data_IF_993517725574
#
_entry.id   IF_993517725574
#
_cell.length_a   1.000
_cell.length_b   1.000
_cell.length_c   1.000
_cell.angle_alpha   90.00
_cell.angle_beta   90.00
_cell.angle_gamma   90.00
#
_symmetry.space_group_name_H-M   'P 1'
#
loop_
_entity.id
_entity.type
_entity.pdbx_description
1 polymer ?
#
# COMPACT_ATOMS: atom_id res chain seq x y z
N UNK A 1 0.32 7.80 2.26
CA UNK A 1 -0.27 7.93 2.99
C UNK A 1 -0.33 6.29 4.15
N UNK A 2 -0.65 6.47 5.30
CA UNK A 2 -0.60 5.32 6.21
C UNK A 2 -2.11 4.70 5.90
N UNK A 3 -1.64 3.42 6.51
CA UNK A 3 -3.04 2.52 6.80
C UNK A 3 -2.93 1.68 7.69
N UNK A 4 -3.71 1.82 8.99
CA UNK A 4 -3.50 1.21 9.97
C UNK A 4 -4.06 -0.19 9.76
N UNK A 5 -3.51 -1.56 10.26
CA UNK A 5 -4.39 -2.40 10.21
C UNK A 5 -4.84 -2.68 11.81
N UNK A 6 -5.98 -3.62 12.19
CA UNK A 6 -6.23 -4.44 13.23
C UNK A 6 -5.70 -5.42 13.31
N UNK A 7 -4.97 -5.91 14.21
CA UNK A 7 -4.05 -7.35 14.48
C UNK A 7 -4.41 -7.82 15.87
N UNK A 8 -5.47 -7.01 16.46
CA UNK A 8 -6.30 -7.78 17.84
C UNK A 8 -6.64 -9.37 17.82
N UNK A 9 -6.75 -10.01 16.86
CA UNK A 9 -6.63 -11.08 16.48
C UNK A 9 -5.61 -11.94 16.30
N UNK A 10 -4.84 -11.36 16.37
CA UNK A 10 -2.82 -12.10 16.06
C UNK A 10 -2.40 -11.07 15.04
N UNK A 11 -1.35 -11.75 14.74
CA UNK A 11 -0.81 -10.69 13.24
C UNK A 11 -0.37 -11.68 12.16
N UNK A 12 -0.68 -11.43 11.03
CA UNK A 12 -1.23 -12.29 10.34
C UNK A 12 -0.19 -11.54 8.89
N UNK A 13 1.15 -11.99 8.05
CA UNK A 13 1.77 -11.41 7.08
C UNK A 13 0.70 -11.14 5.60
N UNK A 14 -0.50 -12.14 5.59
CA UNK A 14 -0.89 -12.24 4.57
C UNK A 14 -2.43 -12.31 5.27
N UNK A 15 -3.42 -11.46 5.17
CA UNK A 15 -4.64 -11.89 6.03
C UNK A 15 -5.04 -12.48 4.94
N UNK A 16 -4.92 -13.98 4.74
CA UNK A 16 -6.08 -15.00 4.02
C UNK A 16 -7.43 -14.72 4.48
N UNK A 17 -7.94 -14.72 3.16
CA UNK A 17 -9.47 -14.96 2.90
C UNK A 17 -9.86 -16.62 3.54
N UNK A 18 -10.68 -16.63 4.59
CA UNK A 18 -11.27 -17.79 5.36
C UNK A 18 -11.54 -18.28 4.17
N UNK A 19 -11.18 -19.87 3.63
CA UNK A 19 -11.20 -20.72 2.48
C UNK A 19 -12.84 -20.92 2.49
N UNK A 20 -13.40 -20.69 3.52
CA UNK A 20 -14.86 -21.22 3.65
C UNK A 20 -15.92 -20.51 3.00
N UNK A 21 -15.44 -19.56 1.95
CA UNK A 21 -16.38 -18.40 2.14
C UNK A 21 -16.11 -18.38 0.12
N UNK A 22 -15.66 -18.91 -0.54
CA UNK A 22 -15.62 -18.75 -2.19
C UNK A 22 -16.59 -19.91 -2.67
N UNK A 23 -18.20 -19.56 -2.46
CA UNK A 23 -19.13 -20.24 -3.37
C UNK A 23 -19.44 -19.64 -4.60
N UNK A 24 -18.62 -18.35 -4.96
CA UNK A 24 -18.93 -17.70 -6.05
C UNK A 24 -17.42 -18.33 -7.52
N UNK A 25 -18.24 -18.92 -8.24
CA UNK A 25 -17.11 -18.77 -9.54
C UNK A 25 -16.59 -18.19 -9.93
N UNK A 26 -17.23 -16.91 -9.88
CA UNK A 26 -17.00 -14.87 -10.70
C UNK A 26 -15.69 -14.63 -9.97
N UNK A 27 -15.28 -14.85 -8.67
CA UNK A 27 -14.21 -14.47 -7.98
C UNK A 27 -12.49 -14.39 -8.07
N UNK A 28 -12.76 -15.91 -8.92
CA UNK A 28 -11.28 -16.14 -9.66
C UNK A 28 -10.46 -15.15 -10.44
N UNK A 29 -11.30 -14.49 -11.20
CA UNK A 29 -10.97 -13.99 -12.38
C UNK A 29 -10.30 -12.43 -11.94
N UNK A 30 -10.38 -12.57 -10.88
CA UNK A 30 -9.81 -10.67 -10.49
C UNK A 30 -8.98 -10.77 -9.74
N UNK A 31 -7.43 -11.26 -9.31
CA UNK A 31 -6.80 -11.64 -8.14
C UNK A 31 -7.13 -10.95 -6.86
N UNK A 32 -7.71 -11.59 -5.97
CA UNK A 32 -7.71 -11.23 -3.92
C UNK A 32 -8.68 -10.11 -4.00
N UNK A 33 -9.79 -10.30 -4.08
CA UNK A 33 -11.12 -9.43 -3.45
C UNK A 33 -11.48 -10.32 -2.22
N UNK A 34 -10.41 -10.15 -1.11
CA UNK A 34 -11.39 -10.82 -0.07
C UNK A 34 -12.07 -9.72 0.93
N UNK A 35 -13.22 -9.97 0.84
CA UNK A 35 -14.74 -9.55 1.77
C UNK A 35 -14.14 -9.76 3.29
N UNK A 36 -13.44 -8.89 3.89
CA UNK A 36 -12.95 -8.93 4.74
C UNK A 36 -14.71 -8.76 5.86
N UNK A 37 -14.71 -9.44 6.35
CA UNK A 37 -15.47 -9.31 7.87
C UNK A 37 -15.70 -8.39 8.89
N UNK A 38 -15.84 -7.31 8.78
CA UNK A 38 -15.32 -6.43 9.12
C UNK A 38 -13.94 -4.97 8.95
N UNK A 39 -13.96 -4.15 8.45
CA UNK A 39 -13.05 -2.63 7.94
C UNK A 39 -12.29 -3.21 8.87
N UNK A 40 -10.89 -4.07 8.61
CA UNK A 40 -9.47 -4.22 9.35
C UNK A 40 -8.50 -2.88 8.75
N UNK A 41 -9.25 -2.44 7.58
CA UNK A 41 -8.12 -1.21 7.79
C UNK A 41 -8.48 0.24 7.74
N UNK A 42 -8.07 0.92 8.22
CA UNK A 42 -8.31 2.31 8.46
C UNK A 42 -7.53 3.60 7.62
N UNK A 43 -7.71 4.27 6.86
CA UNK A 43 -6.95 5.41 6.59
C UNK A 43 -6.52 6.33 7.80
N UNK A 44 -4.99 6.32 7.92
CA UNK A 44 -4.47 7.41 9.54
C UNK A 44 -4.80 8.52 8.58
N UNK A 45 -5.10 9.36 9.06
CA UNK A 45 -5.57 10.86 8.68
C UNK A 45 -4.68 11.43 9.30
N UNK A 46 -3.85 12.45 8.52
CA UNK A 46 -2.81 13.66 8.69
C UNK A 46 -1.82 12.70 9.15
N UNK A 47 -1.64 11.62 8.70
CA UNK A 47 -0.36 10.60 8.97
C UNK A 47 1.02 12.26 8.52
N UNK A 48 1.43 12.29 9.86
CA UNK A 48 2.60 13.18 9.96
C UNK A 48 4.05 13.05 9.43
N UNK A 49 5.00 12.74 8.32
CA UNK A 49 6.55 12.69 8.64
C UNK A 49 7.24 12.86 9.55
N UNK A 50 7.71 11.71 9.70
CA UNK A 50 8.40 11.21 11.29
C UNK A 50 9.69 10.71 10.64
N UNK A 51 10.83 9.74 11.85
CA UNK A 51 11.84 10.06 11.66
C UNK A 51 12.02 8.11 11.02
N UNK A 52 10.65 7.49 10.74
CA UNK A 52 10.70 6.18 9.94
C UNK A 52 10.58 6.31 8.84
N UNK A 53 10.04 7.38 8.78
CA UNK A 53 9.52 7.97 6.78
C UNK A 53 10.86 8.67 6.46
N UNK A 54 11.08 8.93 6.81
CA UNK A 54 13.15 9.52 6.04
C UNK A 54 13.41 8.41 6.45
N UNK A 55 13.46 7.46 6.96
CA UNK A 55 14.44 6.25 6.66
C UNK A 55 13.92 5.76 5.52
N UNK A 56 12.46 5.79 5.44
CA UNK A 56 11.72 4.36 4.15
C UNK A 56 12.71 5.39 3.46
N UNK A 57 11.81 6.51 3.06
CA UNK A 57 11.82 7.66 1.46
C UNK A 57 13.73 7.37 1.43
N UNK A 58 14.47 7.26 2.11
CA UNK A 58 16.30 7.30 2.32
C UNK A 58 16.23 5.55 1.57
N UNK A 59 15.98 4.77 1.65
CA UNK A 59 15.36 3.28 1.90
C UNK A 59 15.42 3.08 -0.01
N UNK A 60 14.09 3.76 -0.19
CA UNK A 60 13.43 3.77 -1.48
C UNK A 60 14.46 4.13 -2.41
N UNK A 61 14.73 5.64 -2.42
CA UNK A 61 15.43 6.59 -2.95
C UNK A 61 16.90 6.00 -3.90
N UNK A 62 17.66 5.19 -2.58
CA UNK A 62 18.57 4.69 -2.73
C UNK A 62 19.13 3.47 -3.42
N UNK A 63 17.98 2.84 -3.77
CA UNK A 63 17.39 1.63 -4.44
C UNK A 63 16.67 1.19 -5.57
N UNK A 64 16.41 2.78 -5.87
CA UNK A 64 15.27 3.40 -7.12
C UNK A 64 14.39 2.54 -7.39
N UNK A 65 14.03 2.61 -6.28
CA UNK A 65 12.34 2.95 -6.26
C UNK A 65 11.93 3.84 -5.94
N UNK A 66 10.76 3.81 -6.74
CA UNK A 66 9.86 5.24 -6.99
C UNK A 66 8.54 5.05 -6.54
N UNK A 67 7.63 3.97 -6.48
CA UNK A 67 6.54 3.55 -5.81
C UNK A 67 6.66 2.42 -5.08
N UNK A 68 6.20 2.10 -3.72
CA UNK A 68 6.41 0.97 -2.80
C UNK A 68 4.98 1.30 -1.67
N UNK A 69 5.55 0.08 -1.49
CA UNK A 69 4.38 -0.63 -0.17
C UNK A 69 5.42 -1.04 0.99
N UNK A 70 5.12 0.30 2.17
CA UNK A 70 6.19 -0.54 3.29
C UNK A 70 4.88 -1.10 4.56
N UNK A 71 5.63 -1.88 5.07
CA UNK A 71 4.92 -2.72 6.10
C UNK A 71 5.20 -2.67 7.18
N UNK A 72 5.04 -2.79 8.35
CA UNK A 72 5.64 -2.96 9.61
C UNK A 72 4.86 -3.40 10.45
N UNK A 73 4.95 -3.76 11.53
CA UNK A 73 4.74 -4.06 13.18
C UNK A 73 5.44 -2.91 14.11
N UNK A 74 4.68 -2.55 15.54
CA UNK A 74 5.09 -2.23 16.72
C UNK A 74 5.09 -2.86 17.76
N UNK A 75 5.95 -3.20 18.13
CA UNK A 75 6.08 -4.31 19.48
C UNK A 75 5.25 -3.66 20.45
N UNK A 76 5.21 -4.20 21.67
CA UNK A 76 4.92 -3.65 23.25
C UNK A 76 5.87 -2.74 23.60
N UNK A 77 7.06 -2.54 23.10
CA UNK A 77 8.20 -1.80 24.09
C UNK A 77 8.18 -0.68 22.78
N UNK A 78 7.45 -0.58 21.49
CA UNK A 78 7.40 0.60 20.67
C UNK A 78 8.67 0.74 19.48
N UNK A 79 9.30 -0.94 19.90
CA UNK A 79 10.12 -1.27 18.76
C UNK A 79 9.07 -1.45 17.54
N UNK A 80 9.64 -0.66 16.45
CA UNK A 80 9.05 -1.18 15.40
C UNK A 80 10.32 -2.39 13.92
N UNK A 81 9.74 -3.40 13.49
CA UNK A 81 9.70 -3.95 12.85
C UNK A 81 9.26 -4.03 11.24
N UNK A 82 9.71 -3.86 10.41
CA UNK A 82 9.78 -3.95 9.12
C UNK A 82 9.90 -4.75 8.28
N UNK A 83 8.76 -5.64 8.04
CA UNK A 83 8.98 -7.15 7.30
C UNK A 83 8.61 -6.92 5.77
N UNK A 84 8.04 -5.77 5.08
CA UNK A 84 7.64 -6.14 3.92
C UNK A 84 7.99 -4.74 2.80
N UNK A 85 8.46 -4.65 1.80
CA UNK A 85 8.74 -3.79 1.07
C UNK A 85 7.79 -4.46 -0.73
N UNK A 86 6.94 -3.66 -0.87
CA UNK A 86 6.22 -4.37 -2.10
C UNK A 86 5.93 -3.26 -3.28
N UNK A 87 6.80 -3.36 -4.21
CA UNK A 87 6.87 -2.86 -5.30
C UNK A 87 5.34 -2.78 -6.52
N UNK A 88 4.42 -3.61 -5.62
CA UNK A 88 3.21 -3.73 -6.57
C UNK A 88 2.27 -4.26 -5.58
N UNK A 89 1.88 -3.02 -4.65
CA UNK A 89 1.08 -2.76 -3.54
C UNK A 89 -0.52 -2.76 -4.62
N UNK A 90 -1.31 -3.79 -3.51
CA UNK A 90 -2.53 -3.25 -4.01
C UNK A 90 -2.84 -2.52 -2.79
N UNK A 91 -3.96 -1.68 -3.18
CA UNK A 91 -4.61 -0.56 -2.71
C UNK A 91 -5.76 -1.12 -2.14
N UNK A 92 -6.42 -1.03 -0.67
CA UNK A 92 -7.62 -1.15 -0.15
C UNK A 92 -8.67 -0.12 -0.83
N UNK A 93 -9.58 -0.52 -1.56
CA UNK A 93 -10.54 0.26 -2.28
C UNK A 93 -11.45 0.69 -1.04
N UNK A 94 -11.41 -0.19 -0.11
CA UNK A 94 -12.53 0.07 0.74
C UNK A 94 -12.11 0.79 2.03
N UNK A 95 -10.68 0.92 2.43
CA UNK A 95 -9.91 2.38 3.25
C UNK A 95 -10.36 3.27 2.51
N UNK A 96 -9.84 3.39 1.09
CA UNK A 96 -10.33 4.53 0.34
C UNK A 96 -11.53 5.07 0.14
N UNK A 97 -12.59 4.45 0.15
CA UNK A 97 -13.68 5.38 0.14
C UNK A 97 -14.12 6.02 1.54
N UNK A 98 -13.49 6.42 2.18
CA UNK A 98 -13.99 6.96 3.57
C UNK A 98 -12.88 8.64 3.48
N UNK A 99 -11.88 8.31 2.38
CA UNK A 99 -11.29 9.39 2.36
C UNK A 99 -11.35 9.91 0.90
N UNK A 100 -10.41 11.18 0.94
CA UNK A 100 -9.76 11.73 0.09
C UNK A 100 -8.41 11.39 -0.83
N UNK A 101 -8.05 10.61 -0.10
CA UNK A 101 -6.81 9.99 -0.86
C UNK A 101 -7.07 8.73 -2.05
N UNK A 102 -6.56 8.55 -2.73
CA UNK A 102 -6.44 7.71 -3.59
C UNK A 102 -5.34 6.72 -4.68
N UNK A 103 -5.17 6.00 -3.85
CA UNK A 103 -3.96 5.57 -4.63
C UNK A 103 -3.50 5.28 -5.91
N UNK A 104 -4.48 4.60 -6.50
CA UNK A 104 -4.30 4.36 -7.93
C UNK A 104 -4.15 5.89 -8.55
N UNK A 105 -5.17 6.43 -8.37
CA UNK A 105 -5.37 7.97 -8.68
C UNK A 105 -3.52 8.60 -8.79
N UNK A 106 -3.38 8.42 -7.89
CA UNK A 106 -1.65 9.30 -7.33
C UNK A 106 -1.03 8.46 -8.21
N UNK A 107 -1.21 7.21 -8.15
CA UNK A 107 0.05 6.65 -8.82
C UNK A 107 -0.07 7.32 -10.61
N UNK A 108 -1.30 6.95 -11.40
CA UNK A 108 -1.88 7.40 -12.44
C UNK A 108 -1.21 9.01 -12.46
N UNK A 109 -1.32 9.79 -11.90
CA UNK A 109 -0.36 10.84 -11.85
C UNK A 109 0.55 11.08 -11.99
N UNK A 110 1.44 10.11 -11.70
CA UNK A 110 2.90 10.18 -11.04
C UNK A 110 3.06 9.51 -12.66
N UNK A 111 2.75 8.56 -12.72
CA UNK A 111 3.27 8.13 -14.05
C UNK A 111 2.88 8.94 -15.53
N UNK A 112 1.48 9.64 -15.40
CA UNK A 112 1.58 10.78 -16.58
C UNK A 112 2.67 11.86 -16.40
N UNK A 113 3.28 12.17 -15.05
CA UNK A 113 3.80 13.17 -15.34
C UNK A 113 5.48 12.60 -16.02
N UNK A 114 6.22 11.29 -15.30
CA UNK A 114 7.11 10.93 -16.03
C UNK A 114 6.83 10.63 -17.86
N UNK A 115 5.55 10.68 -18.28
CA UNK A 115 5.41 10.37 -19.39
C UNK A 115 5.61 11.33 -20.35
N UNK A 116 5.45 12.33 -19.73
CA UNK A 116 5.18 14.03 -20.34
C UNK A 116 6.87 14.16 -20.02
N UNK A 117 7.42 14.01 -19.06
CA UNK A 117 8.87 14.33 -18.96
C UNK A 117 10.02 14.06 -19.79
N UNK A 118 9.82 12.40 -20.11
CA UNK A 118 10.32 10.97 -21.86
C UNK A 118 9.63 11.83 -22.83
N UNK A 119 8.64 12.64 -22.93
CA UNK A 119 8.07 13.13 -24.10
C UNK A 119 8.93 14.24 -24.61
N UNK A 120 9.34 14.98 -23.40
CA UNK A 120 9.86 16.52 -23.70
C UNK A 120 11.26 16.49 -24.24
N UNK A 121 11.76 14.85 -23.86
CA UNK A 121 13.21 14.65 -24.57
C UNK A 121 13.25 14.56 -25.51
N UNK A 122 14.11 15.66 -26.48
CA UNK A 122 14.39 15.64 -27.76
C UNK A 122 15.36 14.40 -28.10
N UNK A 123 15.52 13.33 -28.69
CA UNK A 123 15.98 12.53 -29.22
C UNK A 123 16.88 13.64 -30.50
N UNK A 124 18.25 13.86 -29.82
CA UNK A 124 19.10 14.02 -30.83
C UNK A 124 19.70 12.97 -31.35
N UNK A 125 19.39 12.70 -32.79
CA UNK A 125 19.76 11.55 -33.52
C UNK A 125 21.17 12.32 -34.29
#
# INVERSE_FOLDING_TARGET
YAVEVDASDGFELCPACPEDQIDEPEAQFFGEYCPTIGNKFRIIKNYKRNALIEKYEKFVSTNGIEIAGIEYVVDQSGKTYTYDVNTNTNYNSQAEKSSEIKGMKSIAEFLKKELLALSNIKVVA
#
